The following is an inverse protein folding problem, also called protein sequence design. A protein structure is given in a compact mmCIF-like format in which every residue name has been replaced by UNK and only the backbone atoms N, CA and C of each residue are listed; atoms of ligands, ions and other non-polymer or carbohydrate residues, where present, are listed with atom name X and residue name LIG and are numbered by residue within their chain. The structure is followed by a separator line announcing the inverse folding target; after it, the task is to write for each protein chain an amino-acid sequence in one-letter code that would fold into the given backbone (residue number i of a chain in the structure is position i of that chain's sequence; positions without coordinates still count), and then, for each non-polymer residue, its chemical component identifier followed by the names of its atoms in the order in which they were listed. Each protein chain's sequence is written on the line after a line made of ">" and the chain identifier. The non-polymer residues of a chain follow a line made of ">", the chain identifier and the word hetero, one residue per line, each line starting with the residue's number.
data_IF_755325559603
#
_entry.id   IF_755325559603
#
_cell.length_a   1.000
_cell.length_b   1.000
_cell.length_c   1.000
_cell.angle_alpha   90.00
_cell.angle_beta   90.00
_cell.angle_gamma   90.00
#
_symmetry.space_group_name_H-M   'P 1'
#
loop_
_entity.id
_entity.type
_entity.pdbx_description
1 polymer ?
#
# COMPACT_ATOMS: atom_id res chain seq x y z
N UNK A 1 -4.00 -40.93 -10.97
CA UNK A 1 -3.93 -39.62 -11.28
C UNK A 1 -2.48 -39.17 -10.89
N UNK A 2 -1.94 -39.23 -11.95
CA UNK A 2 0.08 -38.79 -11.53
C UNK A 2 -0.02 -37.32 -11.41
N UNK A 3 0.69 -37.25 -9.35
CA UNK A 3 0.88 -35.81 -9.08
C UNK A 3 1.67 -34.77 -10.19
N UNK A 4 1.31 -34.07 -10.68
CA UNK A 4 2.08 -33.08 -11.46
C UNK A 4 2.89 -31.97 -10.68
N UNK A 5 4.02 -32.61 -9.85
CA UNK A 5 4.95 -31.91 -9.12
C UNK A 5 4.63 -30.33 -9.59
N UNK A 6 4.02 -29.83 -8.58
CA UNK A 6 4.00 -28.30 -8.54
C UNK A 6 5.72 -27.82 -8.48
N UNK A 7 6.10 -26.46 -9.26
CA UNK A 7 6.93 -25.98 -9.13
C UNK A 7 7.50 -25.90 -7.88
N UNK A 8 6.56 -25.76 -6.57
CA UNK A 8 7.01 -25.88 -4.90
C UNK A 8 7.28 -27.19 -4.44
N UNK A 9 7.12 -28.07 -5.02
CA UNK A 9 7.14 -29.49 -4.50
C UNK A 9 8.45 -29.99 -4.93
N UNK A 10 8.63 -29.37 -5.54
CA UNK A 10 10.18 -29.82 -6.31
C UNK A 10 11.17 -28.96 -5.63
N UNK A 11 11.35 -27.81 -5.31
CA UNK A 11 12.04 -27.18 -4.57
C UNK A 11 12.50 -27.42 -2.68
N UNK A 12 10.94 -27.70 -2.31
CA UNK A 12 10.76 -28.53 -0.59
C UNK A 12 11.03 -29.78 -1.09
N UNK A 13 11.46 -30.87 -1.62
CA UNK A 13 11.98 -31.91 -2.13
C UNK A 13 13.35 -31.64 -1.87
N UNK A 14 13.99 -30.90 -2.87
CA UNK A 14 15.54 -30.50 -3.41
C UNK A 14 15.86 -29.71 -1.85
N UNK A 15 15.37 -29.17 -1.31
CA UNK A 15 15.89 -28.89 0.24
C UNK A 15 15.29 -29.55 1.22
N UNK A 16 14.84 -30.64 1.11
CA UNK A 16 14.83 -31.80 2.09
C UNK A 16 15.93 -32.43 2.30
N UNK A 17 16.51 -32.79 0.89
CA UNK A 17 17.51 -33.66 0.42
C UNK A 17 18.88 -32.69 0.73
N UNK A 18 19.21 -31.81 0.22
CA UNK A 18 19.90 -30.43 0.44
C UNK A 18 19.82 -29.15 0.92
N UNK A 19 19.45 -28.91 2.65
CA UNK A 19 19.21 -28.10 3.35
C UNK A 19 20.07 -26.93 2.87
N UNK A 20 21.38 -26.94 2.51
CA UNK A 20 22.01 -25.78 2.42
C UNK A 20 22.27 -25.79 0.69
N UNK A 21 21.17 -26.02 -0.72
CA UNK A 21 21.35 -26.18 -1.59
C UNK A 21 21.23 -24.43 -1.97
N UNK A 22 22.07 -24.26 -2.93
CA UNK A 22 21.77 -22.82 -3.74
C UNK A 22 20.50 -22.40 -4.63
N UNK A 23 20.06 -21.74 -4.59
CA UNK A 23 18.92 -21.24 -5.62
C UNK A 23 19.23 -21.81 -7.53
N UNK A 24 20.62 -21.10 -7.52
CA UNK A 24 21.06 -21.83 -9.03
C UNK A 24 21.34 -23.02 -9.43
N UNK A 25 21.17 -23.96 -8.14
CA UNK A 25 21.22 -24.75 -8.41
C UNK A 25 19.88 -25.87 -9.18
N UNK A 26 19.51 -25.36 -8.07
CA UNK A 26 17.85 -25.45 -7.90
C UNK A 26 16.83 -24.86 -9.37
N UNK A 27 16.94 -24.15 -9.81
CA UNK A 27 16.65 -23.37 -10.72
C UNK A 27 17.14 -24.04 -12.12
N UNK A 28 18.46 -24.29 -12.12
CA UNK A 28 18.92 -24.94 -13.43
C UNK A 28 18.38 -26.58 -13.37
N UNK A 29 18.04 -27.17 -12.35
CA UNK A 29 17.80 -28.24 -12.11
C UNK A 29 16.28 -28.74 -12.47
N UNK A 30 15.43 -27.64 -11.89
CA UNK A 30 13.90 -27.50 -12.61
C UNK A 30 14.31 -27.14 -14.05
N UNK A 31 14.58 -26.12 -14.79
CA UNK A 31 14.85 -25.49 -16.10
C UNK A 31 14.89 -26.81 -16.77
N UNK A 32 15.55 -27.79 -16.26
CA UNK A 32 16.03 -29.40 -17.28
C UNK A 32 14.63 -29.93 -17.25
N UNK A 33 13.59 -29.43 -16.01
CA UNK A 33 12.52 -30.66 -16.42
C UNK A 33 11.20 -29.88 -16.84
N UNK A 34 11.61 -28.53 -17.15
CA UNK A 34 10.85 -27.61 -18.09
C UNK A 34 10.15 -26.71 -16.78
N UNK A 35 9.98 -26.59 -15.55
CA UNK A 35 9.60 -26.13 -14.88
C UNK A 35 10.47 -24.80 -14.20
N UNK A 36 9.40 -23.27 -14.47
CA UNK A 36 9.98 -22.38 -14.25
C UNK A 36 10.16 -21.61 -12.66
N UNK A 37 11.41 -21.83 -12.22
CA UNK A 37 11.05 -21.43 -10.39
C UNK A 37 11.46 -19.93 -10.71
N UNK A 38 10.59 -19.18 -9.71
CA UNK A 38 10.88 -17.88 -9.35
C UNK A 38 11.41 -17.76 -7.84
N UNK A 39 12.23 -17.14 -7.04
CA UNK A 39 12.99 -16.95 -6.31
C UNK A 39 11.98 -16.50 -4.89
N UNK A 40 11.47 -16.24 -5.40
CA UNK A 40 9.99 -16.12 -4.09
C UNK A 40 9.89 -17.54 -3.85
N UNK A 41 9.44 -18.07 -4.70
CA UNK A 41 9.24 -19.73 -4.45
C UNK A 41 10.25 -20.42 -3.28
N UNK A 42 11.70 -20.04 -4.03
CA UNK A 42 12.82 -20.37 -3.18
C UNK A 42 12.49 -20.27 -1.71
N UNK A 43 12.46 -18.76 -1.24
CA UNK A 43 12.15 -18.29 -0.26
C UNK A 43 10.96 -19.16 0.79
N UNK A 44 9.90 -18.78 0.13
CA UNK A 44 8.48 -19.45 0.80
C UNK A 44 9.39 -21.10 0.78
N UNK A 45 9.50 -21.78 -0.25
CA UNK A 45 10.33 -23.13 0.46
C UNK A 45 11.25 -23.33 2.19
N UNK A 46 12.10 -22.38 1.75
CA UNK A 46 13.20 -22.59 2.68
C UNK A 46 12.48 -21.96 4.55
N UNK A 47 11.30 -20.82 4.07
CA UNK A 47 10.90 -20.62 5.11
C UNK A 47 9.74 -21.76 5.58
N UNK A 48 8.90 -22.65 5.02
CA UNK A 48 7.96 -23.83 5.42
C UNK A 48 8.89 -24.82 6.04
N UNK A 49 10.24 -25.09 5.31
CA UNK A 49 11.40 -25.94 6.07
C UNK A 49 12.06 -25.58 7.21
N UNK A 50 11.59 -24.25 7.97
CA UNK A 50 11.97 -23.15 8.92
C UNK A 50 13.61 -23.46 8.64
N UNK A 51 14.38 -22.80 7.73
CA UNK A 51 15.47 -22.67 7.52
C UNK A 51 15.47 -21.67 7.72
N UNK A 52 14.67 -20.72 7.28
CA UNK A 52 15.08 -19.35 7.61
C UNK A 52 14.07 -18.72 8.73
N UNK A 53 14.31 -17.44 9.28
CA UNK A 53 13.56 -16.96 9.81
C UNK A 53 12.76 -16.19 9.62
N UNK A 54 11.02 -16.80 9.59
CA UNK A 54 10.61 -15.79 9.56
C UNK A 54 9.48 -14.91 10.50
N UNK A 55 9.48 -13.23 10.38
CA UNK A 55 8.49 -12.75 11.01
C UNK A 55 6.58 -13.55 10.48
N UNK A 56 6.13 -13.92 11.67
CA UNK A 56 4.85 -13.56 11.25
C UNK A 56 3.79 -13.09 10.88
N UNK A 57 2.80 -13.25 9.88
CA UNK A 57 2.41 -12.52 8.69
C UNK A 57 1.59 -11.35 9.81
N UNK A 58 1.82 -10.24 9.64
CA UNK A 58 1.07 -8.66 10.47
C UNK A 58 1.85 -8.81 11.14
N UNK A 59 2.83 -8.92 11.88
CA UNK A 59 3.66 -7.96 12.64
C UNK A 59 4.82 -7.09 12.05
N UNK A 60 4.32 -6.47 10.80
CA UNK A 60 4.81 -5.18 9.93
C UNK A 60 4.69 -3.65 10.86
N UNK A 61 4.73 -3.13 10.31
CA UNK A 61 4.63 -2.04 10.63
C UNK A 61 2.61 -1.86 10.13
N UNK A 62 2.47 -2.52 9.51
CA UNK A 62 1.11 -2.60 8.73
C UNK A 62 0.04 -2.74 10.16
N UNK A 63 0.21 -3.71 11.43
CA UNK A 63 -0.52 -4.36 12.63
C UNK A 63 -0.39 -2.45 13.09
N UNK A 64 0.97 -2.78 13.06
CA UNK A 64 1.08 -1.75 14.62
C UNK A 64 0.11 -0.44 13.85
N UNK A 65 0.02 0.45 12.39
CA UNK A 65 -0.56 1.05 11.61
C UNK A 65 -2.41 0.92 12.24
N UNK A 66 -2.51 -0.68 12.19
CA UNK A 66 -4.03 -1.17 12.34
C UNK A 66 -4.34 -1.24 13.24
N UNK A 67 -3.78 -1.49 14.21
CA UNK A 67 -4.00 -1.21 15.89
C UNK A 67 -4.14 0.38 16.40
N UNK A 68 -2.83 1.25 15.89
CA UNK A 68 -3.35 2.43 16.47
C UNK A 68 -4.32 2.97 15.98
N UNK A 69 -4.72 2.56 14.70
CA UNK A 69 -5.89 3.46 14.00
C UNK A 69 -7.31 2.57 14.88
N UNK A 70 -7.00 1.29 14.83
CA UNK A 70 -8.75 0.45 15.80
C UNK A 70 -8.63 0.88 17.38
N UNK A 71 -7.32 1.77 18.22
CA UNK A 71 -7.27 1.88 19.46
C UNK A 71 -7.50 3.40 19.62
N UNK A 72 -7.44 4.50 18.27
CA UNK A 72 -8.23 5.69 17.97
C UNK A 72 -9.56 5.41 17.62
N UNK A 73 -10.10 4.60 16.84
CA UNK A 73 -11.30 4.36 16.63
C UNK A 73 -12.07 4.14 18.38
N UNK A 74 -11.53 2.78 19.47
CA UNK A 74 -12.28 2.82 20.17
C UNK A 74 -12.67 4.11 21.54
N UNK A 75 -11.42 4.49 21.51
CA UNK A 75 -11.47 5.65 22.61
C UNK A 75 -12.02 7.19 22.31
N UNK A 76 -13.06 7.21 21.16
CA UNK A 76 -13.80 8.09 21.25
C UNK A 76 -13.16 9.34 21.07
N UNK A 77 -11.46 9.52 20.90
CA UNK A 77 -10.64 10.85 20.26
C UNK A 77 -10.54 10.85 19.02
N UNK A 78 -11.80 11.42 18.49
CA UNK A 78 -11.59 11.73 17.12
C UNK A 78 -10.45 12.31 16.51
N UNK A 79 -9.49 11.73 16.26
CA UNK A 79 -8.28 11.90 15.51
C UNK A 79 -8.69 13.32 14.65
N UNK A 80 -8.77 14.54 14.79
CA UNK A 80 -8.56 15.38 13.95
C UNK A 80 -7.75 15.01 12.67
N UNK A 81 -8.83 15.04 11.30
CA UNK A 81 -7.65 14.48 10.17
C UNK A 81 -6.55 15.41 10.09
N UNK A 82 -5.58 15.24 10.13
CA UNK A 82 -4.25 15.67 9.94
C UNK A 82 -4.81 16.54 8.96
N UNK A 83 -4.79 18.12 9.36
CA UNK A 83 -4.90 19.30 8.81
C UNK A 83 -4.24 19.07 7.30
N UNK A 84 -5.23 18.59 6.12
CA UNK A 84 -4.69 18.72 4.74
C UNK A 84 -5.00 20.39 4.40
N UNK A 85 -3.54 20.60 3.88
CA UNK A 85 -3.05 21.97 3.70
C UNK A 85 -4.67 22.30 3.08
N UNK A 86 -4.64 23.97 3.26
CA UNK A 86 -5.36 24.19 2.64
C UNK A 86 -6.07 24.58 0.98
N UNK A 87 -6.78 24.02 0.28
CA UNK A 87 -7.10 23.75 -0.62
C UNK A 87 -6.77 22.08 -1.14
N UNK A 88 -6.67 20.86 -0.28
CA UNK A 88 -6.96 19.81 -0.17
C UNK A 88 -7.92 18.91 -0.22
N UNK A 89 -9.05 18.86 -1.28
CA UNK A 89 -10.54 18.07 -1.36
C UNK A 89 -10.07 16.75 -0.46
N UNK A 90 -11.18 16.48 0.00
CA UNK A 90 -11.01 14.65 0.55
C UNK A 90 -11.31 13.79 -0.61
N UNK A 91 -10.35 12.85 -0.45
CA UNK A 91 -10.78 11.60 -1.49
C UNK A 91 -12.13 11.39 -2.34
N UNK A 92 -12.56 11.46 -1.04
CA UNK A 92 -14.15 10.58 -1.44
C UNK A 92 -15.43 12.17 -0.97
N UNK A 93 -15.81 12.63 -1.46
CA UNK A 93 -16.77 13.72 -0.81
C UNK A 93 -17.45 12.84 -1.95
N UNK A 94 -18.14 12.11 -1.37
CA UNK A 94 -19.28 11.25 -2.35
C UNK A 94 -20.36 12.35 -2.40
N UNK A 95 -21.17 13.16 -3.23
CA UNK A 95 -22.18 13.67 -3.65
C UNK A 95 -22.98 13.38 -3.00
N UNK A 96 -23.64 12.17 -2.46
CA UNK A 96 -24.87 11.59 -1.77
C UNK A 96 -25.46 12.64 -0.74
N UNK A 97 -24.80 13.56 -0.01
CA UNK A 97 -25.75 14.07 0.62
C UNK A 97 -25.63 15.36 0.25
N UNK A 98 -27.40 16.32 0.83
CA UNK A 98 -26.78 17.73 0.43
C UNK A 98 -25.83 18.96 1.31
N UNK A 99 -25.70 17.77 2.94
CA UNK A 99 -24.58 18.72 3.17
C UNK A 99 -23.04 18.51 2.64
N UNK A 100 -22.67 17.53 2.17
CA UNK A 100 -21.73 17.60 0.95
C UNK A 100 -21.52 18.53 -0.06
N UNK A 101 -22.99 18.74 -0.99
CA UNK A 101 -23.04 19.88 -2.00
C UNK A 101 -22.58 21.24 -1.43
N UNK A 102 -23.78 21.18 0.60
CA UNK A 102 -23.05 22.70 0.61
C UNK A 102 -21.99 23.05 0.91
N UNK A 103 -21.15 21.79 1.44
CA UNK A 103 -19.80 22.29 1.78
C UNK A 103 -19.04 22.65 0.12
N UNK A 104 -19.16 21.55 -0.36
CA UNK A 104 -18.29 21.48 -2.02
C UNK A 104 -18.67 23.30 -2.61
N UNK A 105 -20.01 23.92 -2.65
CA UNK A 105 -20.50 24.87 -2.52
C UNK A 105 -19.63 26.36 -1.96
N UNK A 106 -19.76 26.23 -0.64
CA UNK A 106 -18.56 27.30 0.58
C UNK A 106 -17.59 26.55 -0.07
N UNK A 107 -16.35 25.62 -0.07
CA UNK A 107 -15.40 25.76 -0.85
C UNK A 107 -15.00 26.28 -1.98
N UNK A 108 -15.85 26.15 -2.85
CA UNK A 108 -15.96 26.97 -4.11
C UNK A 108 -15.88 28.64 -4.39
N UNK A 109 -17.09 29.17 -3.67
CA UNK A 109 -16.98 30.30 -3.00
C UNK A 109 -15.66 30.84 -2.31
N UNK A 110 -15.22 29.93 -1.83
CA UNK A 110 -13.95 30.76 -1.05
C UNK A 110 -12.91 30.81 -2.06
N UNK A 111 -12.71 29.93 -2.86
CA UNK A 111 -11.58 29.86 -4.14
C UNK A 111 -11.93 30.99 -5.14
N UNK A 112 -13.40 31.18 -5.08
CA UNK A 112 -13.32 32.42 -6.67
C UNK A 112 -13.15 33.85 -6.02
N UNK A 113 -13.32 33.91 -4.01
CA UNK A 113 -13.18 34.66 -3.21
C UNK A 113 -11.47 34.96 -3.54
N UNK A 114 -10.75 34.26 -3.06
CA UNK A 114 -9.17 34.38 -3.43
C UNK A 114 -8.55 34.73 -5.01
N UNK A 115 -9.18 34.80 -6.09
CA UNK A 115 -9.00 34.43 -7.38
C UNK A 115 -9.59 35.83 -7.66
N UNK A 116 -10.60 36.44 -7.34
CA UNK A 116 -10.93 37.87 -7.47
C UNK A 116 -9.98 38.52 -6.51
N UNK A 117 -9.68 38.41 -5.50
CA UNK A 117 -8.86 39.14 -4.51
C UNK A 117 -7.12 39.13 -5.49
N UNK A 118 -6.95 37.90 -5.74
CA UNK A 118 -5.37 37.64 -6.41
C UNK A 118 -5.85 38.95 -7.82
N UNK A 119 -6.63 38.87 -8.53
CA UNK A 119 -6.96 39.89 -9.76
C UNK A 119 -6.89 41.20 -9.29
N UNK A 120 -7.67 41.47 -8.58
CA UNK A 120 -7.77 43.14 -7.62
C UNK A 120 -6.56 43.50 -7.55
N UNK A 121 -5.50 42.55 -6.79
CA UNK A 121 -4.15 42.87 -6.44
C UNK A 121 -3.59 42.86 -8.04
N UNK A 122 -3.23 42.41 -9.07
CA UNK A 122 -2.87 42.32 -9.87
C UNK A 122 -2.84 43.59 -10.70
N UNK A 123 -4.33 43.56 -10.76
CA UNK A 123 -5.07 44.85 -11.11
C UNK A 123 -4.59 46.32 -10.70
N UNK A 124 -4.36 46.40 -9.24
CA UNK A 124 -3.45 47.68 -8.47
C UNK A 124 -2.44 47.64 -8.82
N UNK A 125 -1.54 46.36 -9.39
CA UNK A 125 -0.17 46.34 -9.84
C UNK A 125 0.22 47.12 -11.05
N UNK A 126 -0.98 46.84 -12.11
CA UNK A 126 -0.88 47.33 -13.29
C UNK A 126 -1.31 48.39 -13.50
N UNK A 127 -1.92 49.24 -12.17
CA UNK A 127 -2.90 50.84 -12.94
C UNK A 127 -2.34 51.55 -11.80
N UNK A 128 -0.98 50.88 -11.26
CA UNK A 128 -0.13 52.02 -10.60
C UNK A 128 1.39 52.04 -11.40
N UNK A 129 1.17 52.07 -12.41
CA UNK A 129 2.48 51.97 -13.64
C UNK A 129 1.58 52.82 -14.92
#
# INVERSE_FOLDING_TARGET
>A
MAAKMTPMDFIVEALKKDKNAVYADIHAAAGKRGMKIYPIMYGRAKALLGLVPVKPRGEGKARVAKAAAAARAATGTRSTPAKRGPGRPPKTAAMGSLEAVIAALRDGERERDRYRRALEQIRHILGAV
#
